data_IF_156639589163
#
_entry.id   IF_156639589163
#
_cell.length_a   1.000
_cell.length_b   1.000
_cell.length_c   1.000
_cell.angle_alpha   90.00
_cell.angle_beta   90.00
_cell.angle_gamma   90.00
#
_symmetry.space_group_name_H-M   'P 1'
#
loop_
_entity.id
_entity.type
_entity.pdbx_description
1 polymer ?
#
# COMPACT_ATOMS: atom_id res chain seq x y z
N UNK A 1 -10.00 24.84 -13.97
CA UNK A 1 -9.09 23.78 -14.20
C UNK A 1 -8.73 23.04 -15.23
N UNK A 2 -7.83 23.10 -15.78
CA UNK A 2 -7.44 22.24 -17.06
C UNK A 2 -7.67 20.50 -16.72
N UNK A 3 -8.99 20.07 -17.22
CA UNK A 3 -9.03 18.50 -17.34
C UNK A 3 -7.94 17.48 -17.88
N UNK A 4 -7.12 18.22 -18.99
CA UNK A 4 -5.50 17.37 -19.06
C UNK A 4 -4.81 17.31 -17.75
N UNK A 5 -4.46 18.28 -17.34
CA UNK A 5 -3.92 18.82 -16.14
C UNK A 5 -4.12 18.22 -14.83
N UNK A 6 -5.32 18.33 -14.43
CA UNK A 6 -6.09 17.25 -13.63
C UNK A 6 -5.64 16.01 -13.78
N UNK A 7 -6.01 15.36 -14.61
CA UNK A 7 -6.10 13.84 -15.04
C UNK A 7 -4.82 13.28 -14.85
N UNK A 8 -3.60 13.70 -15.65
CA UNK A 8 -2.28 13.97 -15.86
C UNK A 8 -1.58 14.05 -14.18
N UNK A 9 -2.05 14.75 -13.26
CA UNK A 9 -2.02 15.55 -12.13
C UNK A 9 -2.22 13.53 -11.42
N UNK A 10 -3.43 13.62 -11.28
CA UNK A 10 -4.11 12.36 -10.57
C UNK A 10 -3.87 10.46 -10.89
N UNK A 11 -3.05 10.80 -12.01
CA UNK A 11 -2.41 9.49 -12.59
C UNK A 11 -1.08 9.17 -11.76
N UNK A 12 -0.52 10.59 -11.75
CA UNK A 12 0.66 10.69 -10.92
C UNK A 12 0.51 10.27 -9.06
N UNK A 13 -0.23 11.24 -8.96
CA UNK A 13 -0.78 11.11 -7.30
C UNK A 13 -1.19 9.81 -6.91
N UNK A 14 -2.19 9.30 -7.68
CA UNK A 14 -2.74 8.49 -7.03
C UNK A 14 -2.52 6.74 -7.44
N UNK A 15 -1.73 6.66 -8.69
CA UNK A 15 -1.04 5.23 -9.31
C UNK A 15 0.51 5.21 -9.16
N UNK A 16 1.03 6.51 -8.69
CA UNK A 16 2.69 6.61 -9.18
C UNK A 16 3.51 7.20 -7.91
N UNK A 17 3.02 7.33 -6.55
CA UNK A 17 3.63 7.99 -5.76
C UNK A 17 3.99 9.60 -6.00
N UNK A 18 3.51 10.28 -6.84
CA UNK A 18 4.21 11.92 -7.18
C UNK A 18 4.20 11.44 -8.47
N UNK A 19 5.40 12.58 -9.04
CA UNK A 19 6.39 12.40 -9.85
C UNK A 19 8.08 12.96 -9.56
N UNK A 20 8.55 12.57 -10.59
CA UNK A 20 10.25 13.25 -10.19
C UNK A 20 10.40 14.46 -10.93
N UNK A 21 11.26 16.12 -10.73
CA UNK A 21 11.42 16.55 -11.33
C UNK A 21 11.43 16.00 -12.97
N UNK A 22 10.80 16.77 -13.66
CA UNK A 22 10.32 17.48 -15.15
C UNK A 22 9.35 16.25 -15.65
N UNK A 23 8.84 15.00 -15.03
CA UNK A 23 7.75 14.24 -15.77
C UNK A 23 6.58 14.64 -15.56
N UNK A 24 6.50 15.41 -15.05
CA UNK A 24 5.00 15.85 -14.96
C UNK A 24 4.89 17.06 -15.99
N UNK A 25 5.73 17.58 -16.44
CA UNK A 25 5.81 18.49 -17.71
C UNK A 25 5.72 17.60 -18.99
N UNK A 26 6.77 16.84 -18.59
CA UNK A 26 7.02 15.72 -19.74
C UNK A 26 5.58 14.95 -20.53
N UNK A 27 4.76 14.36 -19.11
CA UNK A 27 3.27 13.31 -18.99
C UNK A 27 2.80 14.43 -20.27
N UNK A 28 2.84 16.12 -19.38
CA UNK A 28 1.86 17.23 -20.32
C UNK A 28 1.97 17.22 -21.73
N UNK A 29 3.37 17.20 -22.15
CA UNK A 29 3.76 16.90 -23.82
C UNK A 29 3.01 16.06 -24.07
N UNK A 30 3.38 14.46 -23.64
CA UNK A 30 3.34 13.03 -24.23
C UNK A 30 1.46 13.13 -24.41
N UNK A 31 0.31 13.84 -23.05
CA UNK A 31 -0.66 13.32 -23.16
C UNK A 31 -0.64 12.08 -22.14
N UNK A 32 -2.75 12.62 -21.68
CA UNK A 32 -2.96 11.72 -20.87
C UNK A 32 -2.67 9.78 -21.38
N UNK A 33 -3.41 9.80 -22.74
CA UNK A 33 -3.47 8.21 -23.04
C UNK A 33 -2.00 7.52 -23.23
N UNK A 34 -0.94 8.82 -23.54
CA UNK A 34 0.82 8.24 -24.02
C UNK A 34 1.72 7.76 -22.52
N UNK A 35 0.41 8.53 -21.66
CA UNK A 35 1.00 8.40 -19.82
C UNK A 35 0.35 6.90 -19.42
N UNK A 36 -0.80 7.20 -19.35
CA UNK A 36 -1.56 5.75 -19.15
C UNK A 36 -0.88 4.52 -19.59
N UNK A 37 -0.63 4.39 -21.04
CA UNK A 37 0.22 3.28 -21.65
C UNK A 37 1.38 3.03 -20.75
N UNK A 38 2.24 3.72 -20.71
CA UNK A 38 3.05 3.73 -19.89
C UNK A 38 3.44 3.23 -18.46
N UNK A 39 2.47 3.73 -18.01
CA UNK A 39 2.24 3.27 -16.35
C UNK A 39 1.66 1.58 -16.48
N UNK A 40 0.60 1.15 -17.29
CA UNK A 40 0.23 -0.17 -17.67
C UNK A 40 1.53 -0.42 -18.49
N UNK A 41 2.26 -0.20 -18.99
CA UNK A 41 3.83 -1.41 -19.67
C UNK A 41 4.79 -0.71 -19.13
N UNK A 42 5.41 -0.63 -17.80
CA UNK A 42 6.42 -0.41 -17.40
C UNK A 42 7.74 -1.39 -18.29
N UNK A 43 8.54 -0.45 -18.10
CA UNK A 43 10.15 -1.24 -18.15
C UNK A 43 9.77 -2.73 -17.88
N UNK A 44 10.65 -3.89 -18.66
CA UNK A 44 10.51 -5.19 -18.05
C UNK A 44 11.86 -5.18 -16.64
N UNK A 45 13.02 -4.77 -16.68
CA UNK A 45 13.78 -4.63 -15.44
C UNK A 45 13.02 -3.54 -14.94
N UNK A 46 13.40 -3.63 -13.98
CA UNK A 46 13.50 -1.92 -13.00
C UNK A 46 14.88 -1.55 -12.55
N UNK A 47 15.34 -1.05 -13.27
CA UNK A 47 16.57 -0.52 -12.82
C UNK A 47 17.23 0.38 -11.81
N UNK A 48 15.88 0.95 -11.30
CA UNK A 48 15.50 1.86 -10.08
C UNK A 48 15.20 1.16 -8.80
N UNK A 49 15.53 -0.18 -9.08
CA UNK A 49 14.54 -0.78 -7.84
C UNK A 49 16.41 -1.60 -6.80
N UNK A 50 16.15 -0.61 -5.50
CA UNK A 50 17.24 -1.36 -4.73
C UNK A 50 17.58 -2.25 -4.78
N UNK A 51 18.60 -2.94 -4.53
CA UNK A 51 19.41 -4.35 -4.34
C UNK A 51 17.97 -4.87 -2.52
N UNK A 52 17.76 -5.66 -2.92
CA UNK A 52 16.63 -6.53 -1.96
C UNK A 52 17.21 -6.96 -1.04
N UNK A 53 17.18 -6.53 0.65
CA UNK A 53 17.94 -7.17 1.81
C UNK A 53 17.61 -8.76 1.83
N UNK A 54 18.70 -9.35 2.02
CA UNK A 54 18.88 -10.66 3.08
C UNK A 54 18.86 -10.93 4.07
N UNK A 55 17.78 -11.43 4.80
CA UNK A 55 18.28 -11.80 6.34
C UNK A 55 18.29 -12.91 7.01
N UNK A 56 19.21 -12.95 7.26
CA UNK A 56 19.43 -14.33 8.31
C UNK A 56 18.36 -14.87 9.24
N UNK A 57 18.38 -16.17 9.64
CA UNK A 57 17.47 -16.49 10.21
C UNK A 57 17.77 -16.65 11.98
N UNK A 58 17.11 -15.61 12.28
CA UNK A 58 17.30 -15.61 13.57
C UNK A 58 17.09 -17.00 15.15
N UNK A 59 16.37 -17.51 14.17
CA UNK A 59 15.81 -18.72 15.24
C UNK A 59 14.59 -18.61 15.89
N UNK A 60 14.29 -18.96 16.72
CA UNK A 60 13.05 -18.45 18.00
C UNK A 60 13.92 -17.98 18.94
N UNK A 61 12.77 -17.42 19.54
CA UNK A 61 13.64 -15.91 20.56
C UNK A 61 13.80 -16.76 21.94
N UNK A 62 15.15 -16.14 22.21
CA UNK A 62 15.74 -16.57 23.33
C UNK A 62 14.38 -16.84 24.64
N UNK A 63 15.07 -17.14 25.80
CA UNK A 63 14.37 -17.17 27.07
C UNK A 63 14.78 -15.36 27.52
N UNK A 64 13.47 -14.76 28.19
CA UNK A 64 13.97 -13.45 28.65
C UNK A 64 14.99 -13.31 29.64
N UNK A 65 15.33 -12.40 29.16
CA UNK A 65 16.58 -11.59 30.70
C UNK A 65 17.78 -12.65 30.17
N UNK A 66 18.06 -13.82 28.83
CA UNK A 66 19.18 -14.71 29.16
C UNK A 66 20.21 -13.66 28.28
N UNK A 67 21.04 -14.09 28.57
CA UNK A 67 22.41 -13.35 27.76
C UNK A 67 22.33 -12.74 25.70
N UNK A 68 21.85 -13.89 25.54
CA UNK A 68 21.34 -14.11 24.06
C UNK A 68 20.20 -12.89 23.72
N UNK A 69 19.25 -13.22 24.67
CA UNK A 69 17.99 -11.85 24.29
C UNK A 69 19.08 -10.49 23.91
N UNK A 70 19.44 -9.72 24.55
CA UNK A 70 19.96 -8.64 23.70
C UNK A 70 20.09 -8.79 22.55
N UNK A 71 21.33 -9.04 22.33
CA UNK A 71 22.50 -9.39 20.68
C UNK A 71 20.74 -9.93 19.85
N UNK A 72 19.97 -10.67 20.20
CA UNK A 72 18.89 -11.11 19.50
C UNK A 72 17.66 -9.68 19.75
N UNK A 73 17.68 -9.05 20.23
CA UNK A 73 16.39 -8.07 20.21
C UNK A 73 17.09 -6.79 19.43
N UNK A 74 18.49 -6.89 19.49
CA UNK A 74 19.63 -5.90 18.27
C UNK A 74 19.09 -6.54 17.03
N UNK A 75 19.79 -7.20 16.83
CA UNK A 75 19.45 -8.41 15.24
C UNK A 75 17.85 -7.84 14.73
N UNK A 76 16.89 -8.33 15.65
CA UNK A 76 15.66 -8.10 15.22
C UNK A 76 15.38 -6.89 14.58
N UNK A 77 15.63 -6.12 15.63
CA UNK A 77 15.48 -4.20 15.19
C UNK A 77 16.30 -3.73 13.92
N UNK A 78 17.28 -3.98 14.32
CA UNK A 78 18.92 -3.60 12.79
C UNK A 78 17.71 -4.33 11.43
N UNK A 79 17.06 -5.94 11.46
CA UNK A 79 16.38 -6.00 10.14
C UNK A 79 15.00 -5.55 10.00
N UNK A 80 14.53 -5.32 10.87
CA UNK A 80 13.13 -4.56 10.82
C UNK A 80 13.44 -2.91 10.06
N UNK A 81 14.58 -2.19 10.90
CA UNK A 81 14.99 -0.95 10.32
C UNK A 81 15.11 -1.12 8.66
N UNK A 82 16.43 -1.88 8.38
CA UNK A 82 16.73 -2.29 7.02
C UNK A 82 15.24 -2.73 6.26
N UNK A 83 14.67 -3.62 7.02
CA UNK A 83 13.50 -3.91 5.62
C UNK A 83 12.51 -2.80 5.61
N UNK A 84 12.12 -2.08 6.23
CA UNK A 84 11.47 -0.53 6.67
C UNK A 84 11.93 0.44 5.42
N UNK A 85 13.34 1.04 5.55
CA UNK A 85 13.93 1.81 4.98
C UNK A 85 14.02 0.95 3.17
N UNK A 86 14.50 -0.54 3.23
CA UNK A 86 14.38 -0.61 1.25
C UNK A 86 13.13 -0.64 0.79
N UNK A 87 11.83 -1.05 1.45
CA UNK A 87 10.37 -0.74 0.98
C UNK A 87 10.42 0.63 0.52
N UNK A 88 10.76 1.43 1.61
CA UNK A 88 10.38 3.15 1.11
C UNK A 88 11.12 3.58 0.15
N UNK A 89 12.88 3.06 -0.02
CA UNK A 89 13.73 3.49 -1.21
C UNK A 89 13.29 2.69 -2.53
N UNK A 90 12.27 1.47 -2.05
CA UNK A 90 11.38 0.56 -3.17
C UNK A 90 10.45 1.57 -4.15
N UNK A 91 9.73 2.32 -2.99
CA UNK A 91 8.31 3.12 -3.53
C UNK A 91 9.21 4.31 -4.13
N UNK A 92 10.27 4.74 -3.40
CA UNK A 92 10.43 5.92 -4.38
C UNK A 92 11.45 5.92 -5.95
N UNK A 93 12.61 4.91 -5.37
CA UNK A 93 13.27 4.68 -6.83
C UNK A 93 12.58 3.69 -7.79
N UNK A 94 12.07 3.16 -7.67
CA UNK A 94 10.92 2.22 -8.83
C UNK A 94 10.53 2.72 -9.91
N UNK A 95 10.75 2.10 -11.11
CA UNK A 95 10.68 2.27 -12.04
C UNK A 95 9.14 1.82 -13.04
N UNK A 96 8.68 0.99 -11.89
CA UNK A 96 7.21 0.36 -12.03
C UNK A 96 6.18 0.49 -11.16
N UNK A 97 5.89 2.12 -11.18
CA UNK A 97 5.03 2.69 -10.06
C UNK A 97 4.01 2.40 -10.02
N UNK A 98 3.26 1.75 -10.72
CA UNK A 98 2.08 1.20 -10.74
C UNK A 98 1.77 -0.27 -10.05
N UNK A 99 3.12 -0.52 -10.48
CA UNK A 99 3.25 -2.28 -9.63
C UNK A 99 3.65 -2.13 -8.35
N UNK A 100 3.89 -1.39 -7.71
CA UNK A 100 5.03 -0.76 -6.46
C UNK A 100 3.37 -0.02 -5.66
N UNK A 101 2.63 0.69 -6.20
CA UNK A 101 1.27 1.12 -5.88
C UNK A 101 0.64 0.29 -5.41
N UNK A 102 0.75 -1.41 -6.25
CA UNK A 102 -0.35 -1.86 -6.02
C UNK A 102 0.05 -2.74 -4.65
N UNK A 103 1.50 -3.01 -4.52
CA UNK A 103 1.73 -3.27 -3.52
C UNK A 103 1.12 -2.86 -2.32
N UNK A 104 1.63 -1.66 -1.92
CA UNK A 104 1.34 -0.97 -0.92
C UNK A 104 -0.27 -0.67 -0.86
N UNK A 105 -0.79 -0.95 -2.03
CA UNK A 105 -2.73 -1.60 -1.71
C UNK A 105 -2.62 -2.72 -1.11
N UNK A 106 -2.03 -3.83 -1.49
CA UNK A 106 -2.20 -5.02 -1.15
C UNK A 106 -1.77 -4.91 0.62
N UNK A 107 -0.57 -3.76 0.77
CA UNK A 107 -0.50 -4.47 2.35
C UNK A 107 -1.08 -3.82 3.34
N UNK A 108 -2.01 -2.96 2.55
CA UNK A 108 -3.31 -2.44 3.40
C UNK A 108 -4.69 -3.40 3.25
N UNK A 109 -4.92 -4.12 2.41
CA UNK A 109 -5.58 -5.12 1.95
C UNK A 109 -5.74 -6.57 3.03
N UNK A 110 -4.52 -7.05 2.24
CA UNK A 110 -4.18 -8.45 3.68
C UNK A 110 -2.86 -7.92 4.66
N UNK A 111 -3.78 -7.17 5.19
CA UNK A 111 -2.99 -6.42 6.40
C UNK A 111 -2.59 -6.97 7.53
N UNK A 112 -1.02 -7.02 7.60
CA UNK A 112 -0.31 -7.85 8.96
C UNK A 112 0.71 -7.00 8.92
N UNK A 113 0.80 -7.21 10.52
CA UNK A 113 1.64 -5.76 11.60
C UNK A 113 3.18 -7.03 11.86
N UNK A 114 3.62 -6.53 11.53
CA UNK A 114 5.24 -6.94 12.39
C UNK A 114 5.93 -6.70 13.79
N UNK A 115 4.61 -6.20 14.83
CA UNK A 115 4.40 -6.02 15.95
C UNK A 115 3.90 -7.20 16.13
N UNK A 116 3.38 -8.28 15.51
CA UNK A 116 2.87 -9.62 16.12
C UNK A 116 3.62 -10.68 15.46
N UNK A 117 4.04 -10.49 13.96
CA UNK A 117 4.68 -11.08 13.29
C UNK A 117 6.30 -11.20 14.13
N UNK A 118 6.79 -10.10 14.59
CA UNK A 118 7.99 -10.02 14.92
C UNK A 118 9.13 -10.16 14.10
N UNK A 119 9.15 -10.54 12.86
CA UNK A 119 9.96 -11.02 11.76
C UNK A 119 10.48 -10.52 10.79
N UNK A 120 11.48 -9.91 10.10
CA UNK A 120 11.63 -9.61 9.14
C UNK A 120 11.49 -10.28 8.19
N UNK A 121 11.86 -11.59 8.34
CA UNK A 121 11.63 -12.59 7.26
C UNK A 121 10.60 -12.86 6.66
N UNK A 122 9.67 -13.24 6.94
CA UNK A 122 8.09 -13.57 6.83
C UNK A 122 7.35 -12.45 6.02
N UNK A 123 7.75 -10.90 6.72
CA UNK A 123 7.30 -9.90 6.16
C UNK A 123 8.15 -9.26 4.69
N UNK A 124 9.00 -9.67 4.26
CA UNK A 124 9.88 -9.61 3.42
C UNK A 124 9.35 -10.59 1.97
N UNK A 125 9.49 -11.91 2.78
CA UNK A 125 8.40 -12.92 1.99
C UNK A 125 7.28 -12.89 1.34
N UNK A 126 5.89 -12.08 2.10
CA UNK A 126 5.01 -11.28 2.07
C UNK A 126 5.06 -10.31 1.20
N UNK A 127 5.78 -9.03 1.21
CA UNK A 127 5.96 -8.39 0.27
C UNK A 127 6.47 -8.56 -1.20
N UNK A 128 7.30 -9.82 -1.00
CA UNK A 128 7.25 -9.82 -2.49
C UNK A 128 6.61 -10.86 -3.06
N UNK A 129 5.48 -11.50 -2.39
CA UNK A 129 3.90 -11.83 -2.60
C UNK A 129 3.52 -10.74 -3.64
N UNK A 130 3.64 -9.87 -2.53
CA UNK A 130 2.48 -8.66 -2.98
C UNK A 130 2.78 -8.18 -4.38
N UNK A 131 4.01 -7.88 -4.61
CA UNK A 131 4.90 -7.43 -6.06
C UNK A 131 4.65 -8.40 -6.68
N UNK A 132 4.86 -9.96 -6.80
CA UNK A 132 4.84 -10.88 -7.85
C UNK A 132 3.23 -11.17 -8.30
N UNK A 133 2.72 -10.93 -7.50
CA UNK A 133 0.84 -10.82 -7.65
C UNK A 133 0.34 -9.35 -7.75
N UNK A 134 1.23 -8.72 -7.62
CA UNK A 134 0.24 -6.77 -7.84
C UNK A 134 -1.05 -6.68 -8.62
N UNK A 135 -0.23 -6.80 -9.85
CA UNK A 135 -1.07 -6.66 -11.18
C UNK A 135 -1.58 -8.20 -11.75
N UNK A 136 -1.49 -9.21 -11.24
CA UNK A 136 -1.98 -10.61 -11.59
C UNK A 136 -3.93 -11.39 -11.07
N UNK A 137 -3.53 -12.49 -11.56
CA UNK A 137 -4.95 -13.17 -11.14
C UNK A 137 -4.92 -13.25 -9.40
N UNK A 138 -6.31 -12.98 -9.24
CA UNK A 138 -6.54 -12.48 -7.98
C UNK A 138 -6.37 -13.86 -7.14
N UNK A 139 -6.72 -14.84 -7.46
CA UNK A 139 -7.30 -16.31 -7.50
C UNK A 139 -5.67 -16.68 -7.18
N UNK A 140 -5.10 -16.96 -7.94
CA UNK A 140 -3.48 -17.24 -7.53
C UNK A 140 -2.74 -16.78 -6.35
N UNK A 141 -3.30 -14.83 -6.46
CA UNK A 141 -2.73 -14.42 -5.75
C UNK A 141 -3.33 -15.11 -4.10
N UNK A 142 -5.02 -15.18 -3.78
CA UNK A 142 -5.15 -15.49 -2.72
C UNK A 142 -4.94 -16.58 -2.09
N UNK A 143 -4.35 -17.75 -3.08
CA UNK A 143 -4.02 -19.09 -2.99
C UNK A 143 -2.47 -18.61 -2.44
N UNK A 144 -1.65 -17.97 -2.45
CA UNK A 144 -0.16 -17.74 -2.01
C UNK A 144 -0.23 -17.04 -1.06
N UNK A 145 -1.16 -16.37 -0.80
CA UNK A 145 -1.49 -16.08 0.70
C UNK A 145 -2.15 -16.81 1.48
N UNK A 146 -2.73 -17.99 1.11
CA UNK A 146 -2.99 -18.76 2.18
C UNK A 146 -2.05 -19.49 2.99
N UNK A 147 -0.80 -19.92 1.89
CA UNK A 147 0.41 -19.76 2.24
C UNK A 147 1.36 -18.96 2.62
N UNK A 148 0.91 -17.83 3.26
CA UNK A 148 2.29 -16.52 3.51
C UNK A 148 2.02 -16.80 5.32
N UNK A 149 3.37 -16.91 5.29
CA UNK A 149 3.58 -17.42 7.14
C UNK A 149 3.47 -16.11 7.91
N UNK A 150 3.79 -14.78 7.39
CA UNK A 150 3.32 -13.65 7.88
C UNK A 150 1.60 -13.20 8.09
N UNK A 151 0.86 -13.81 6.84
CA UNK A 151 -0.21 -13.94 7.38
C UNK A 151 -0.39 -14.86 8.20
N UNK A 152 -0.40 -16.24 8.16
CA UNK A 152 -0.36 -17.72 8.94
C UNK A 152 -0.50 -16.73 10.70
N UNK A 153 0.81 -16.45 10.80
CA UNK A 153 1.15 -15.87 12.35
C UNK A 153 0.28 -14.99 12.97
N UNK A 154 0.00 -13.72 12.21
CA UNK A 154 -0.85 -12.67 12.16
C UNK A 154 -2.44 -13.05 12.81
N UNK A 155 -2.96 -13.86 11.89
CA UNK A 155 -4.22 -14.40 12.37
C UNK A 155 -4.46 -16.03 13.06
N UNK A 156 -3.21 -16.08 13.47
CA UNK A 156 -3.40 -17.33 14.29
C UNK A 156 -4.03 -18.84 13.79
N UNK A 157 -3.58 -18.61 12.46
CA UNK A 157 -3.40 -20.00 11.50
C UNK A 157 -3.11 -20.96 11.72
N UNK A 158 -1.51 -20.91 12.50
CA UNK A 158 -1.41 -22.50 12.89
C UNK A 158 -1.34 -22.58 14.11
N UNK A 159 -2.57 -21.87 14.86
CA UNK A 159 -3.30 -22.57 15.79
C UNK A 159 -4.18 -23.66 15.55
N UNK A 160 -4.95 -23.27 14.52
CA UNK A 160 -5.88 -23.69 13.60
C UNK A 160 -5.82 -25.35 13.40
N UNK A 161 -6.49 -26.30 14.70
CA UNK A 161 -6.22 -27.40 14.35
C UNK A 161 -7.54 -28.60 14.11
N UNK A 162 -7.83 -29.56 13.44
CA UNK A 162 -8.75 -30.72 13.97
C UNK A 162 -9.72 -30.72 15.57
N UNK A 163 -8.51 -30.27 16.14
CA UNK A 163 -9.41 -30.82 17.33
C UNK A 163 -9.72 -29.45 18.00
N UNK A 164 -9.19 -28.48 17.63
CA UNK A 164 -9.68 -26.89 18.07
C UNK A 164 -9.16 -25.73 16.71
N UNK A 165 -10.66 -25.75 15.98
CA UNK A 165 -10.52 -24.86 15.20
C UNK A 165 -10.52 -23.66 15.56
N UNK A 166 -9.79 -22.77 14.84
CA UNK A 166 -9.37 -21.25 14.65
C UNK A 166 -10.61 -20.26 13.91
N UNK A 167 -11.34 -19.99 13.99
CA UNK A 167 -12.12 -18.93 13.10
C UNK A 167 -11.90 -17.69 12.60
N UNK A 168 -10.44 -17.19 13.32
CA UNK A 168 -9.81 -15.91 12.68
C UNK A 168 -9.38 -15.76 11.79
N UNK A 169 -8.76 -16.72 10.59
CA UNK A 169 -8.66 -16.57 9.35
C UNK A 169 -9.11 -16.52 8.97
N UNK A 170 -10.00 -17.99 9.00
CA UNK A 170 -11.08 -18.17 8.05
C UNK A 170 -12.26 -16.72 7.88
N UNK A 171 -12.44 -16.16 8.75
CA UNK A 171 -13.45 -15.19 9.28
C UNK A 171 -13.17 -13.75 7.87
N UNK A 172 -11.57 -13.48 8.48
CA UNK A 172 -11.15 -12.69 7.84
C UNK A 172 -10.96 -12.13 6.66
N UNK A 173 -10.46 -13.86 5.83
CA UNK A 173 -10.42 -14.34 4.16
C UNK A 173 -12.11 -13.79 3.78
N UNK A 174 -13.13 -14.31 4.48
CA UNK A 174 -13.84 -14.15 3.89
C UNK A 174 -14.83 -12.33 4.02
N UNK A 175 -14.27 -11.58 5.07
CA UNK A 175 -15.23 -10.55 5.36
C UNK A 175 -14.04 -9.02 5.10
N UNK A 176 -12.38 -9.72 5.06
CA UNK A 176 -12.06 -8.36 4.92
C UNK A 176 -11.32 -9.03 3.42
N UNK A 177 -10.71 -9.93 2.82
CA UNK A 177 -9.97 -9.94 1.72
C UNK A 177 -10.55 -10.13 0.64
N UNK A 178 -11.78 -11.55 0.69
CA UNK A 178 -12.48 -12.20 -0.75
C UNK A 178 -13.64 -11.34 -1.01
N UNK A 179 -14.58 -11.38 0.06
CA UNK A 179 -16.27 -11.39 -0.17
C UNK A 179 -16.81 -10.04 0.29
N UNK A 180 -16.50 -9.60 1.45
CA UNK A 180 -16.92 -8.73 1.93
C UNK A 180 -18.01 -8.86 3.08
N UNK A 181 -18.78 -8.23 3.99
CA UNK A 181 -18.93 -8.11 4.54
C UNK A 181 -20.41 -8.53 4.53
N UNK A 182 -21.56 -9.45 5.23
CA UNK A 182 -22.76 -10.00 4.83
C UNK A 182 -23.16 -10.42 3.74
N UNK A 183 -22.24 -11.16 3.52
CA UNK A 183 -22.19 -11.73 2.17
C UNK A 183 -21.69 -13.96 2.41
N UNK A 184 -21.75 -13.92 3.98
CA UNK A 184 -21.67 -15.50 4.30
C UNK A 184 -22.43 -15.43 5.61
N UNK A 185 -22.16 -16.30 6.43
CA UNK A 185 -22.90 -16.79 7.81
C UNK A 185 -22.21 -17.04 8.67
N UNK A 186 -21.80 -17.39 9.78
CA UNK A 186 -21.45 -17.62 10.93
C UNK A 186 -21.02 -19.45 10.66
N UNK A 187 -22.09 -19.71 9.95
CA UNK A 187 -21.81 -21.60 9.76
C UNK A 187 -20.46 -21.84 8.54
N UNK A 188 -20.51 -20.68 7.69
CA UNK A 188 -19.56 -20.90 6.53
C UNK A 188 -18.03 -20.46 7.33
N UNK A 189 -18.23 -19.72 8.20
CA UNK A 189 -16.72 -18.97 8.89
C UNK A 189 -16.32 -20.74 9.68
N UNK A 190 -17.53 -21.38 10.16
CA UNK A 190 -16.83 -21.95 10.88
C UNK A 190 -16.61 -23.65 9.91
N UNK A 191 -17.56 -23.87 8.96
CA UNK A 191 -16.86 -24.54 7.92
C UNK A 191 -15.60 -24.52 7.42
N UNK A 192 -15.32 -22.88 6.86
CA UNK A 192 -14.30 -22.83 6.25
C UNK A 192 -12.71 -22.54 7.02
N UNK A 193 -13.25 -22.51 8.64
CA UNK A 193 -12.47 -22.82 9.37
C UNK A 193 -11.58 -24.45 9.43
N UNK A 194 -12.66 -24.93 9.54
CA UNK A 194 -12.60 -26.56 9.39
C UNK A 194 -11.56 -27.10 8.05
N UNK A 195 -11.85 -26.49 6.96
CA UNK A 195 -10.70 -26.78 5.77
C UNK A 195 -9.55 -25.92 6.00
N UNK A 196 -9.01 -25.24 6.70
CA UNK A 196 -7.65 -24.29 7.14
C UNK A 196 -7.48 -24.77 7.91
N UNK A 197 -7.62 -25.71 8.54
CA UNK A 197 -6.76 -26.74 9.59
C UNK A 197 -5.30 -27.35 9.25
N UNK A 198 -4.37 -27.36 10.24
CA UNK A 198 -3.50 -28.30 10.00
C UNK A 198 -2.06 -27.28 9.52
N UNK A 199 -2.32 -26.36 9.26
CA UNK A 199 -1.04 -25.71 8.86
C UNK A 199 -0.37 -24.92 10.00
N UNK A 200 1.13 -25.35 9.64
CA UNK A 200 2.42 -25.23 11.18
C UNK A 200 3.25 -24.18 10.30
N UNK A 201 3.64 -23.35 10.89
CA UNK A 201 4.72 -22.16 10.76
C UNK A 201 5.69 -21.93 11.42
N UNK A 202 6.99 -21.89 11.75
CA UNK A 202 8.10 -21.59 12.53
C UNK A 202 7.88 -19.88 12.19
N UNK A 203 8.02 -19.38 13.08
CA UNK A 203 7.55 -17.31 13.23
C UNK A 203 8.87 -16.99 12.68
N UNK A 204 10.12 -17.83 13.29
CA UNK A 204 11.42 -16.95 12.60
C UNK A 204 11.86 -16.81 10.61
N UNK A 205 11.23 -18.06 10.43
CA UNK A 205 11.74 -17.97 8.70
C UNK A 205 9.98 -18.41 7.76
N UNK A 206 8.83 -18.11 8.54
CA UNK A 206 7.84 -17.92 7.62
C UNK A 206 7.16 -18.91 6.95
N UNK A 207 8.02 -20.34 6.82
CA UNK A 207 7.68 -21.77 5.79
C UNK A 207 6.49 -22.20 6.23
N UNK A 208 5.18 -21.91 5.43
CA UNK A 208 4.11 -22.75 5.60
C UNK A 208 4.44 -24.15 5.32
N UNK A 209 3.46 -25.07 6.73
CA UNK A 209 3.67 -26.32 6.27
C UNK A 209 2.68 -27.10 6.91
N UNK A 210 2.14 -28.23 6.12
CA UNK A 210 0.83 -28.81 6.77
C UNK A 210 0.79 -30.39 7.47
N UNK A 211 0.39 -30.31 8.29
CA UNK A 211 0.36 -31.37 9.28
C UNK A 211 -0.90 -32.30 8.50
N UNK A 212 -0.75 -33.42 8.42
CA UNK A 212 -2.26 -33.99 8.27
C UNK A 212 -2.89 -34.85 9.21
N UNK A 213 -1.93 -34.67 10.68
CA UNK A 213 -2.16 -35.13 11.92
C UNK A 213 -3.50 -34.37 12.61
N UNK A 214 -3.19 -32.84 12.10
CA UNK A 214 -3.74 -31.61 12.48
C UNK A 214 -5.01 -31.19 11.70
N UNK A 215 -4.88 -31.82 10.37
CA UNK A 215 -5.95 -31.80 9.83
C UNK A 215 -7.07 -32.30 9.66
N UNK A 216 -8.66 -31.36 9.34
CA UNK A 216 -9.50 -32.27 9.36
C UNK A 216 -9.97 -32.47 8.01
N UNK A 217 -9.90 -33.53 7.84
CA UNK A 217 -10.39 -34.36 6.52
C UNK A 217 -12.46 -34.55 6.01
N UNK A 218 -12.97 -34.13 7.04
CA UNK A 218 -14.40 -34.39 7.06
C UNK A 218 -15.04 -33.29 6.10
N UNK A 219 -15.90 -33.52 5.23
CA UNK A 219 -16.79 -32.64 3.98
C UNK A 219 -17.29 -31.53 5.37
N UNK A 220 -16.93 -30.48 4.39
CA UNK A 220 -17.58 -29.00 4.45
C UNK A 220 -18.20 -28.51 3.88
N UNK A 221 -19.56 -27.46 4.68
CA UNK A 221 -20.34 -26.78 3.77
C UNK A 221 -20.22 -25.38 3.52
N UNK A 222 -19.51 -24.75 2.60
CA UNK A 222 -19.23 -23.67 2.77
C UNK A 222 -20.31 -22.82 1.25
N UNK A 223 -20.67 -21.72 1.60
CA UNK A 223 -21.56 -20.92 0.69
C UNK A 223 -22.52 -21.67 -0.38
N UNK A 224 -22.92 -22.94 0.44
CA UNK A 224 -23.90 -23.84 -0.43
C UNK A 224 -23.32 -24.86 -0.73
N UNK A 225 -22.19 -25.28 -1.17
CA UNK A 225 -20.93 -26.36 -1.85
C UNK A 225 -20.55 -26.87 -0.47
N UNK A 226 -21.36 -28.78 -0.43
CA UNK A 226 -21.06 -29.62 0.28
C UNK A 226 -19.94 -30.34 -0.30
N UNK A 227 -18.41 -30.26 0.13
CA UNK A 227 -17.59 -31.26 -0.36
C UNK A 227 -16.28 -31.53 0.35
N UNK A 228 -15.88 -32.45 0.61
CA UNK A 228 -14.41 -32.73 1.66
C UNK A 228 -13.70 -31.41 0.45
N UNK A 229 -13.25 -30.58 1.44
CA UNK A 229 -12.06 -29.66 0.98
C UNK A 229 -10.73 -29.56 1.03
N UNK A 230 -9.76 -29.24 0.37
CA UNK A 230 -8.60 -28.37 1.11
C UNK A 230 -8.60 -27.35 1.12
N UNK A 231 -7.53 -26.58 2.17
CA UNK A 231 -6.80 -25.07 1.98
C UNK A 231 -7.75 -24.44 0.81
N UNK A 232 -6.35 -24.88 -0.16
CA UNK A 232 -6.55 -24.26 -1.80
C UNK A 232 -7.63 -24.74 -2.52
N UNK A 233 -8.04 -25.30 -2.21
CA UNK A 233 -9.95 -25.70 -2.84
C UNK A 233 -11.35 -24.75 -2.19
N UNK A 234 -11.24 -24.63 -1.30
CA UNK A 234 -11.80 -23.70 -0.31
C UNK A 234 -12.13 -21.68 -0.52
N UNK A 235 -10.38 -21.85 -0.49
CA UNK A 235 -9.82 -20.10 -1.48
C UNK A 235 -10.53 -20.45 -2.74
N UNK A 236 -10.36 -21.32 -3.37
CA UNK A 236 -10.94 -20.97 -4.70
C UNK A 236 -12.22 -21.02 -4.99
N UNK A 237 -12.78 -21.91 -4.63
CA UNK A 237 -14.45 -21.90 -4.03
C UNK A 237 -14.63 -20.50 -3.64
N UNK A 238 -14.01 -19.64 -2.45
CA UNK A 238 -14.46 -18.29 -2.23
C UNK A 238 -14.07 -17.12 -3.17
N UNK A 239 -13.29 -17.51 -4.43
CA UNK A 239 -12.75 -16.11 -5.03
C UNK A 239 -13.43 -16.74 -6.11
N UNK A 240 -14.19 -17.66 -6.65
CA UNK A 240 -14.80 -17.82 -7.49
C UNK A 240 -16.50 -17.43 -7.36
N UNK A 241 -16.75 -17.03 -5.88
CA UNK A 241 -18.31 -16.22 -5.69
C UNK A 241 -18.45 -15.28 -6.64
N UNK A 242 -19.94 -15.07 -7.12
CA UNK A 242 -20.51 -13.69 -7.93
C UNK A 242 -19.91 -13.00 -7.50
N UNK A 243 -20.06 -12.37 -5.89
CA UNK A 243 -19.37 -10.75 -5.43
C UNK A 243 -18.24 -11.03 -5.07
N UNK A 244 -17.15 -11.35 -5.39
CA UNK A 244 -15.91 -11.33 -5.54
C UNK A 244 -15.62 -10.09 -6.00
N UNK A 245 -15.57 -10.02 -7.48
CA UNK A 245 -15.52 -9.54 -8.58
C UNK A 245 -15.57 -7.68 -8.26
N UNK A 246 -17.17 -7.63 -7.60
CA UNK A 246 -17.47 -6.49 -7.04
C UNK A 246 -16.59 -5.72 -5.89
N UNK A 247 -16.80 -6.76 -5.16
CA UNK A 247 -15.54 -6.71 -3.48
C UNK A 247 -14.08 -5.89 -3.90
N UNK A 248 -13.72 -6.83 -4.76
CA UNK A 248 -12.06 -6.28 -5.37
C UNK A 248 -12.46 -4.49 -6.28
N UNK A 249 -13.62 -4.82 -6.94
CA UNK A 249 -13.75 -3.16 -7.42
C UNK A 249 -14.13 -1.85 -6.68
N UNK A 250 -14.88 -2.56 -5.44
CA UNK A 250 -15.03 -1.41 -4.42
C UNK A 250 -13.50 -1.37 -3.79
N UNK A 251 -12.70 -2.16 -3.41
CA UNK A 251 -11.77 -1.88 -2.33
C UNK A 251 -10.71 -1.38 -3.31
N UNK A 252 -10.37 -1.32 -4.98
CA UNK A 252 -10.05 -0.76 -5.36
C UNK A 252 -10.07 1.04 -5.76
N UNK A 253 -11.63 0.88 -6.08
CA UNK A 253 -12.25 2.36 -5.87
C UNK A 253 -12.02 3.21 -5.12
N UNK A 254 -11.95 2.89 -3.56
CA UNK A 254 -11.97 3.19 -2.43
C UNK A 254 -10.27 3.59 -2.02
N UNK A 255 -9.68 2.65 -2.36
CA UNK A 255 -8.09 3.45 -2.50
C UNK A 255 -7.58 3.96 -3.75
N UNK A 256 -8.18 4.58 -4.45
CA UNK A 256 -7.82 5.41 -6.08
C UNK A 256 -8.55 6.23 -6.63
N UNK A 257 -9.69 6.23 -6.41
CA UNK A 257 -10.26 7.48 -6.97
C UNK A 257 -11.07 7.86 -5.98
N UNK A 258 -12.43 7.30 -4.90
CA UNK A 258 -13.03 8.23 -4.09
C UNK A 258 -13.17 7.03 -2.55
N UNK A 259 -13.06 7.59 -1.59
CA UNK A 259 -13.14 7.26 -0.02
C UNK A 259 -14.85 7.78 0.27
N UNK A 260 -14.80 8.36 -0.41
CA UNK A 260 -16.58 9.16 0.39
C UNK A 260 -17.61 9.06 -0.82
N UNK A 261 -17.10 8.69 -1.65
CA UNK A 261 -18.09 8.22 -2.84
C UNK A 261 -18.39 6.87 -3.60
N UNK A 262 -19.30 5.71 -3.24
CA UNK A 262 -19.53 4.42 -3.28
C UNK A 262 -18.78 4.30 -4.56
N UNK A 263 -18.61 2.83 -5.23
CA UNK A 263 -18.33 2.65 -6.53
C UNK A 263 -20.01 2.60 -7.26
N UNK A 264 -20.27 2.70 -8.80
CA UNK A 264 -21.40 2.95 -9.12
C UNK A 264 -22.08 1.47 -9.43
N UNK A 265 -23.18 1.15 -9.59
CA UNK A 265 -23.43 -0.56 -9.47
C UNK A 265 -22.97 -0.99 -10.74
N UNK A 266 -23.44 -0.37 -11.88
CA UNK A 266 -23.07 -1.33 -13.02
C UNK A 266 -21.61 -0.69 -13.72
N UNK A 267 -20.28 -0.31 -13.15
CA UNK A 267 -19.05 0.12 -12.91
C UNK A 267 -18.66 -1.11 -13.81
N UNK A 268 -18.09 -0.22 -15.10
CA UNK A 268 -17.04 -1.69 -16.34
C UNK A 268 -16.05 -2.43 -15.32
N UNK A 269 -15.20 -2.12 -14.26
CA UNK A 269 -14.47 -2.22 -13.73
C UNK A 269 -14.67 -3.50 -12.78
N UNK A 270 -16.43 -3.51 -12.66
CA UNK A 270 -16.76 -5.22 -12.31
C UNK A 270 -16.96 -6.08 -13.09
N UNK A 271 -16.79 -5.84 -14.25
CA UNK A 271 -17.52 -7.07 -15.20
C UNK A 271 -15.85 -7.66 -15.72
N UNK A 272 -14.31 -6.28 -15.90
CA UNK A 272 -13.47 -7.12 -15.87
C UNK A 272 -12.32 -7.72 -15.19
N UNK A 273 -13.05 -7.43 -13.76
CA UNK A 273 -12.88 -8.42 -12.76
C UNK A 273 -13.07 -9.57 -12.46
N UNK A 274 -14.41 -9.73 -13.45
CA UNK A 274 -14.97 -11.40 -13.50
C UNK A 274 -13.86 -12.58 -13.44
N UNK A 275 -13.02 -11.93 -14.32
CA UNK A 275 -11.96 -13.27 -14.60
C UNK A 275 -10.66 -13.29 -13.95
N UNK A 276 -11.14 -12.16 -12.51
CA UNK A 276 -9.98 -12.45 -11.36
C UNK A 276 -8.64 -11.47 -11.86
N UNK A 277 -8.30 -11.16 -12.97
CA UNK A 277 -7.14 -10.17 -13.38
C UNK A 277 -7.27 -8.82 -13.27
N UNK A 278 -6.52 -8.87 -12.05
CA UNK A 278 -6.29 -7.23 -11.86
C UNK A 278 -5.92 -6.36 -12.59
N UNK A 279 -4.58 -6.46 -13.57
CA UNK A 279 -4.70 -5.69 -14.59
C UNK A 279 -5.71 -5.17 -15.63
N UNK A 280 -6.89 -5.82 -16.18
CA UNK A 280 -7.88 -5.65 -16.63
C UNK A 280 -8.79 -4.63 -15.70
N UNK A 281 -8.39 -5.01 -14.97
CA UNK A 281 -9.40 -4.33 -14.08
C UNK A 281 -8.98 -2.59 -13.96
N UNK A 282 -7.89 -2.65 -13.25
CA UNK A 282 -7.11 -1.21 -13.31
C UNK A 282 -6.94 -0.75 -14.88
N UNK A 283 -6.82 -1.24 -15.87
CA UNK A 283 -6.84 -0.89 -17.42
C UNK A 283 -7.95 -0.59 -17.79
N UNK A 284 -9.50 -0.82 -17.03
CA UNK A 284 -11.04 0.07 -17.51
C UNK A 284 -10.75 0.85 -16.40
N UNK A 285 -10.04 0.95 -15.24
CA UNK A 285 -10.38 2.25 -14.46
C UNK A 285 -9.87 3.21 -14.91
N UNK A 286 -8.45 2.82 -15.64
CA UNK A 286 -7.67 4.00 -15.79
C UNK A 286 -8.05 4.93 -17.29
N UNK A 287 -8.53 3.80 -18.10
CA UNK A 287 -9.29 4.46 -19.42
C UNK A 287 -10.59 4.91 -19.16
N UNK A 288 -11.23 4.94 -18.11
CA UNK A 288 -12.61 5.18 -17.54
C UNK A 288 -12.36 6.88 -17.44
N UNK A 289 -13.86 7.87 -17.13
CA UNK A 289 -13.82 9.06 -17.13
C UNK A 289 -13.52 9.48 -15.71
N UNK A 290 -13.17 8.47 -14.58
CA UNK A 290 -13.17 8.92 -13.57
C UNK A 290 -12.37 9.36 -12.64
N UNK A 291 -11.10 9.70 -13.52
CA UNK A 291 -9.76 10.64 -13.36
C UNK A 291 -10.45 11.70 -14.06
N UNK A 292 -11.09 11.91 -14.28
CA UNK A 292 -11.62 13.65 -14.69
C UNK A 292 -12.53 14.36 -13.76
N UNK A 293 -13.49 13.41 -13.13
CA UNK A 293 -14.80 13.83 -12.28
C UNK A 293 -14.03 14.74 -10.83
N UNK A 294 -14.35 16.08 -10.98
CA UNK A 294 -14.10 16.71 -9.93
C UNK A 294 -15.01 15.69 -8.53
N UNK A 295 -15.71 15.16 -8.78
CA UNK A 295 -16.38 15.00 -7.23
C UNK A 295 -15.65 13.76 -6.81
N UNK A 296 -14.51 13.73 -7.20
CA UNK A 296 -13.90 12.11 -6.41
C UNK A 296 -12.14 13.13 -6.12
N UNK A 297 -12.30 12.68 -4.88
CA UNK A 297 -11.16 13.48 -4.20
C UNK A 297 -10.37 12.27 -3.38
N UNK A 298 -9.02 12.32 -3.17
CA UNK A 298 -8.49 11.24 -2.33
C UNK A 298 -7.07 11.86 -1.41
N UNK A 299 -7.33 12.16 -0.34
CA UNK A 299 -6.03 12.68 0.82
C UNK A 299 -5.12 10.95 0.81
N UNK A 300 -3.57 12.50 0.55
CA UNK A 300 -2.56 11.07 0.62
C UNK A 300 -2.34 10.73 1.87
N UNK A 301 -2.13 9.63 2.00
CA UNK A 301 -1.89 8.98 3.29
C UNK A 301 -0.51 9.33 4.00
N UNK A 302 0.06 9.29 4.80
CA UNK A 302 1.31 10.05 5.25
C UNK A 302 2.56 9.64 4.37
N UNK A 303 2.49 7.78 4.20
CA UNK A 303 3.99 7.07 3.45
C UNK A 303 3.34 7.44 1.96
N UNK A 304 2.40 7.86 1.48
CA UNK A 304 2.33 8.28 0.10
C UNK A 304 2.60 9.74 -0.11
N UNK A 305 2.63 10.66 0.95
CA UNK A 305 2.50 11.65 0.81
C UNK A 305 4.44 12.39 1.15
N UNK A 306 5.08 11.03 2.36
CA UNK A 306 6.39 10.99 2.49
C UNK A 306 7.36 10.62 1.38
N UNK A 307 6.90 9.61 0.65
CA UNK A 307 7.08 9.16 -0.58
C UNK A 307 6.97 9.83 -2.04
N UNK A 308 6.11 10.78 -2.17
CA UNK A 308 5.70 11.61 -3.33
C UNK A 308 6.84 12.59 -3.09
N UNK A 309 7.00 13.23 -1.41
CA UNK A 309 8.01 14.71 -1.05
C UNK A 309 9.12 14.15 -1.50
N UNK A 310 9.64 12.97 -1.28
CA UNK A 310 10.74 12.39 -1.41
C UNK A 310 11.19 12.42 -2.84
N UNK A 311 10.28 11.34 -4.33
CA UNK A 311 10.53 11.68 -5.24
C UNK A 311 10.64 12.91 -5.80
N UNK A 312 9.87 14.02 -5.61
CA UNK A 312 9.87 15.54 -5.98
C UNK A 312 11.29 16.11 -5.65
N UNK A 313 11.86 15.57 -4.31
CA UNK A 313 13.34 16.11 -3.92
C UNK A 313 14.46 15.67 -4.49
N UNK A 314 14.50 14.33 -5.11
CA UNK A 314 15.35 13.31 -5.26
C UNK A 314 16.03 13.10 -3.81
N UNK A 315 14.80 13.00 -2.88
CA UNK A 315 15.30 12.48 -1.49
C UNK A 315 15.17 10.46 -1.67
N UNK A 316 16.82 9.59 -1.57
CA UNK A 316 16.53 8.60 -1.16
C UNK A 316 16.25 8.41 0.57
N UNK A 317 15.30 7.78 0.96
CA UNK A 317 14.86 7.47 2.39
C UNK A 317 16.50 6.80 2.84
N UNK A 318 16.75 5.45 2.66
CA UNK A 318 18.31 5.04 3.55
C UNK A 318 19.02 6.09 3.65
N UNK A 319 19.43 7.04 2.67
CA UNK A 319 20.42 8.13 3.05
C UNK A 319 19.90 9.35 3.98
N UNK A 320 18.48 9.31 4.42
CA UNK A 320 18.42 10.44 5.62
C UNK A 320 18.97 10.59 6.89
N UNK A 321 19.31 11.84 7.11
CA UNK A 321 20.14 11.86 7.97
C UNK A 321 19.99 10.77 9.45
N UNK A 322 18.63 10.30 9.79
CA UNK A 322 18.00 9.69 11.06
C UNK A 322 17.02 9.01 10.92
N UNK A 323 17.34 8.02 10.48
CA UNK A 323 16.12 6.98 10.65
C UNK A 323 14.90 7.02 11.68
N UNK A 324 15.75 7.67 13.12
CA UNK A 324 14.94 7.29 14.22
C UNK A 324 13.52 8.99 14.24
N UNK A 325 14.39 9.62 13.70
CA UNK A 325 13.29 10.86 13.33
C UNK A 325 12.54 10.44 12.38
N UNK A 326 12.68 9.56 11.22
CA UNK A 326 12.17 9.27 9.87
C UNK A 326 11.15 8.61 10.79
N UNK A 327 11.51 7.72 11.47
CA UNK A 327 10.04 6.54 11.85
C UNK A 327 9.55 7.23 13.31
N UNK A 328 10.23 8.44 13.42
CA UNK A 328 8.69 9.17 15.05
C UNK A 328 8.49 10.11 14.34
N UNK A 329 8.57 10.36 12.87
CA UNK A 329 7.43 10.96 12.12
C UNK A 329 6.36 10.80 11.43
N UNK A 330 6.61 9.13 10.68
CA UNK A 330 5.51 8.69 10.39
C UNK A 330 4.90 7.77 11.56
N UNK A 331 5.33 7.68 12.53
CA UNK A 331 4.51 7.34 14.31
C UNK A 331 3.88 8.08 14.64
N UNK A 332 4.32 9.73 14.81
CA UNK A 332 3.28 10.26 14.84
C UNK A 332 1.99 11.03 13.83
N UNK A 333 2.20 10.66 12.75
CA UNK A 333 1.17 10.37 11.77
C UNK A 333 0.60 8.77 11.56
N UNK A 334 0.70 8.13 12.33
CA UNK A 334 -0.04 6.86 12.77
C UNK A 334 0.08 5.99 11.37
N UNK A 335 1.02 5.90 10.42
CA UNK A 335 1.36 5.04 9.32
C UNK A 335 2.91 5.03 9.40
N UNK A 336 3.29 3.12 9.55
CA UNK A 336 4.62 2.97 9.42
C UNK A 336 4.59 2.18 8.74
N UNK A 337 5.02 1.82 7.71
CA UNK A 337 4.91 0.61 6.40
C UNK A 337 5.41 -0.84 7.52
N UNK A 338 4.52 -1.87 6.98
CA UNK A 338 4.93 -3.19 8.01
C UNK A 338 4.29 -3.31 9.33
N UNK A 339 3.19 -1.66 9.68
CA UNK A 339 2.69 -1.99 11.49
C UNK A 339 1.25 -1.32 10.85
N UNK A 340 0.82 -1.64 10.03
CA UNK A 340 -1.02 -1.93 10.11
C UNK A 340 -1.54 -1.51 11.83
N UNK A 341 -2.48 -0.93 11.93
CA UNK A 341 -3.00 -0.72 13.24
C UNK A 341 -3.98 -2.15 13.47
N UNK A 342 -4.43 -2.74 12.97
CA UNK A 342 -5.32 -4.02 12.76
C UNK A 342 -5.50 -5.05 11.62
N UNK A 343 -6.35 -5.29 11.48
CA UNK A 343 -6.33 -6.80 10.19
C UNK A 343 -6.89 -6.12 9.29
N UNK A 344 -8.25 -5.02 9.14
CA UNK A 344 -8.62 -3.75 8.68
C UNK A 344 -7.62 -3.04 7.84
N UNK A 345 -6.09 -2.88 7.92
CA UNK A 345 -5.25 -1.76 7.82
C UNK A 345 -5.35 -0.66 7.88
N UNK A 346 -4.63 0.28 7.71
CA UNK A 346 -4.98 1.58 7.59
C UNK A 346 -6.44 2.54 7.48
N UNK A 347 -6.86 3.39 8.38
CA UNK A 347 -8.33 4.38 7.85
C UNK A 347 -7.10 4.99 6.40
N UNK A 348 -8.28 5.61 6.06
CA UNK A 348 -8.30 6.54 4.97
C UNK A 348 -8.92 7.97 5.20
N UNK A 349 -8.60 9.19 3.98
CA UNK A 349 -9.13 10.14 3.77
C UNK A 349 -9.16 11.19 4.59
N UNK A 350 -10.66 11.49 5.38
CA UNK A 350 -10.38 12.46 7.06
C UNK A 350 -10.06 12.00 7.80
N UNK A 351 -9.62 10.75 7.90
CA UNK A 351 -8.75 10.37 9.38
C UNK A 351 -7.22 10.65 9.08
N UNK A 352 -6.56 11.50 8.09
CA UNK A 352 -5.68 12.51 7.97
C UNK A 352 -5.32 13.72 7.57
N UNK A 353 -6.62 14.48 7.91
CA UNK A 353 -6.70 15.69 7.98
C UNK A 353 -6.78 16.18 9.17
N UNK A 354 -6.34 15.70 10.58
CA UNK A 354 -6.43 16.18 11.64
C UNK A 354 -5.44 17.84 12.11
N UNK A 355 -5.16 18.34 13.03
CA UNK A 355 -4.71 19.15 13.29
C UNK A 355 -3.63 18.78 13.68
N UNK A 356 -3.25 17.94 14.50
CA UNK A 356 -2.22 17.11 14.91
C UNK A 356 -1.58 17.04 13.98
N UNK A 357 -1.93 16.21 12.44
CA UNK A 357 -1.64 15.68 11.61
C UNK A 357 -1.08 16.57 10.49
N UNK A 358 -1.97 17.50 10.85
CA UNK A 358 -1.37 18.65 9.79
C UNK A 358 -0.08 19.34 10.40
N UNK A 359 0.16 19.65 11.89
CA UNK A 359 1.12 20.66 12.50
C UNK A 359 2.48 19.13 12.50
N UNK A 360 2.09 18.13 12.53
CA UNK A 360 3.40 17.26 12.34
C UNK A 360 4.14 16.82 10.91
N UNK A 361 2.94 17.08 9.94
CA UNK A 361 3.81 17.50 8.49
C UNK A 361 4.01 18.48 8.17
N UNK A 362 4.03 19.70 8.76
CA UNK A 362 4.90 20.90 8.86
C UNK A 362 6.17 20.54 9.06
N UNK A 363 6.34 20.27 10.75
CA UNK A 363 7.68 19.82 11.18
C UNK A 363 8.54 18.32 10.00
N UNK A 364 7.92 18.21 9.66
CA UNK A 364 8.37 16.90 8.85
C UNK A 364 9.09 17.63 7.48
N UNK A 365 7.65 18.23 6.71
CA UNK A 365 8.16 18.81 5.77
C UNK A 365 9.61 19.31 6.00
N UNK A 366 9.70 20.42 6.80
CA UNK A 366 10.86 21.34 7.22
C UNK A 366 12.13 20.41 7.18
N UNK A 367 11.88 19.37 8.26
CA UNK A 367 13.41 18.19 7.82
C UNK A 367 13.77 17.84 6.90
N UNK A 368 12.59 17.45 5.65
CA UNK A 368 13.18 16.81 4.46
C UNK A 368 13.28 17.57 3.84
N UNK A 369 12.72 19.51 3.64
CA UNK A 369 13.58 20.12 2.75
C UNK A 369 14.87 20.92 3.50
N UNK A 370 15.35 20.50 4.11
CA UNK A 370 16.79 20.82 5.00
C UNK A 370 17.82 19.89 4.29
N UNK A 371 17.18 18.79 3.72
CA UNK A 371 18.07 17.79 3.29
C UNK A 371 18.11 17.64 1.76
N UNK A 372 17.49 18.50 1.11
CA UNK A 372 17.04 18.65 -0.05
C UNK A 372 18.01 19.44 -0.66
N UNK A 373 18.61 18.81 -2.14
CA UNK A 373 19.16 19.91 -2.82
C UNK A 373 18.07 21.03 -3.33
N UNK A 374 18.44 22.71 -3.11
CA UNK A 374 17.25 23.51 -3.84
C UNK A 374 17.74 24.01 -5.32
N UNK A 375 19.24 23.85 -5.76
CA UNK A 375 19.77 25.01 -6.60
C UNK A 375 18.88 25.05 -7.84
N UNK A 376 18.56 24.15 -8.30
CA UNK A 376 17.45 24.09 -9.37
C UNK A 376 15.83 24.94 -8.88
N UNK A 377 15.73 25.17 -7.80
CA UNK A 377 14.31 26.18 -7.33
C UNK A 377 14.89 27.63 -7.04
N UNK A 378 16.24 27.35 -6.45
CA UNK A 378 16.84 29.09 -6.58
C UNK A 378 17.15 29.75 -7.91
N UNK A 379 17.18 28.77 -8.34
CA UNK A 379 17.91 29.69 -9.92
C UNK A 379 16.75 30.17 -10.96
N UNK A 380 15.28 29.36 -10.11
CA UNK A 380 14.15 29.93 -10.90
C UNK A 380 14.29 31.37 -10.73
N UNK A 381 13.80 32.69 -11.51
CA UNK A 381 13.15 33.67 -10.65
C UNK A 381 12.19 33.62 -9.92
N UNK A 382 11.96 34.63 -8.67
CA UNK A 382 10.94 34.29 -8.11
C UNK A 382 9.57 34.54 -7.94
N UNK A 383 9.21 35.24 -9.11
CA UNK A 383 8.01 35.52 -9.25
C UNK A 383 7.64 34.01 -10.44
N UNK A 384 8.06 33.32 -10.46
CA UNK A 384 8.26 31.95 -11.73
C UNK A 384 8.44 31.10 -10.72
N UNK A 385 8.41 31.21 -9.06
CA UNK A 385 8.68 29.88 -8.49
C UNK A 385 7.13 28.82 -8.47
N UNK A 386 6.09 29.68 -7.66
CA UNK A 386 4.89 29.30 -7.76
C UNK A 386 4.37 28.30 -8.79
N UNK A 387 4.51 28.97 -10.19
CA UNK A 387 4.17 28.09 -11.14
C UNK A 387 5.26 27.00 -11.55
N UNK A 388 6.45 26.87 -10.87
CA UNK A 388 7.38 25.51 -11.09
C UNK A 388 7.02 24.65 -10.30
N UNK A 389 6.14 25.12 -8.68
CA UNK A 389 6.03 24.27 -7.70
C UNK A 389 4.87 23.75 -8.38
N UNK A 390 4.03 24.04 -8.87
CA UNK A 390 3.02 23.20 -9.15
C UNK A 390 3.09 22.12 -10.06
N UNK A 391 4.41 22.65 -10.97
CA UNK A 391 4.66 21.20 -12.00
C UNK A 391 5.54 20.62 -11.42
N UNK A 392 6.18 21.07 -10.17
CA UNK A 392 7.21 19.47 -9.60
C UNK A 392 6.38 18.81 -9.07
N UNK A 393 5.48 19.02 -8.02
CA UNK A 393 4.25 18.38 -7.17
C UNK A 393 3.27 17.91 -7.82
N UNK A 394 3.03 18.11 -9.14
CA UNK A 394 2.24 17.86 -10.04
C UNK A 394 0.48 18.29 -9.75
N UNK A 395 0.75 19.52 -8.68
CA UNK A 395 -0.67 20.33 -8.78
C UNK A 395 -1.19 20.50 -10.07
N UNK A 396 -2.50 20.53 -10.38
CA UNK A 396 -3.18 20.90 -11.50
C UNK A 396 -3.50 22.12 -11.23
N UNK A 397 -3.75 23.08 -10.14
CA UNK A 397 -4.57 24.55 -9.91
C UNK A 397 -3.85 24.94 -8.35
N UNK A 398 -3.23 25.56 -8.43
CA UNK A 398 -3.51 26.67 -6.55
C UNK A 398 -4.47 27.26 -6.51
N UNK A 399 -5.35 27.55 -5.66
CA UNK A 399 -6.26 28.37 -5.44
C UNK A 399 -5.74 29.39 -4.87
N UNK A 400 -7.07 30.41 -5.06
CA UNK A 400 -6.26 31.73 -4.96
C UNK A 400 -5.38 32.23 -3.63
N UNK A 401 -6.46 31.48 -2.63
CA UNK A 401 -5.74 31.48 -1.56
C UNK A 401 -4.01 31.21 -1.18
N UNK A 402 -4.03 29.37 -1.54
CA UNK A 402 -3.16 28.89 -2.09
C UNK A 402 -1.80 30.46 -2.28
N UNK A 403 -1.93 30.56 -3.55
CA UNK A 403 -1.55 31.11 -4.31
C UNK A 403 -1.05 32.74 -3.86
N UNK A 404 -1.85 33.52 -3.33
CA UNK A 404 -1.03 34.35 -2.21
C UNK A 404 -0.04 33.88 -0.96
N UNK A 405 -0.55 32.87 -0.41
CA UNK A 405 0.13 32.62 0.96
C UNK A 405 1.91 32.24 0.26
N UNK A 406 1.69 31.54 -0.77
CA UNK A 406 2.94 30.99 -1.33
C UNK A 406 4.00 32.06 -2.29
N UNK A 407 3.38 32.78 -3.20
CA UNK A 407 3.55 34.54 -3.44
C UNK A 407 4.40 35.01 -2.40
N UNK A 408 3.78 35.42 -0.99
CA UNK A 408 4.38 35.91 0.06
C UNK A 408 6.17 35.14 0.61
N UNK A 409 6.30 33.93 0.03
CA UNK A 409 7.05 33.33 0.34
C UNK A 409 8.28 33.13 -0.92
N UNK A 410 7.69 33.51 -1.56
CA UNK A 410 8.45 33.45 -3.05
C UNK A 410 10.18 33.38 -2.92
N UNK A 411 10.75 34.57 -2.24
CA UNK A 411 12.34 34.69 -1.74
C UNK A 411 13.09 34.00 -1.11
N UNK A 412 12.41 33.43 -0.10
CA UNK A 412 12.84 32.76 0.26
C UNK A 412 12.20 30.31 -0.05
N UNK A 413 13.05 30.19 -0.91
CA UNK A 413 13.00 28.96 -1.37
C UNK A 413 12.66 28.15 -0.64
N UNK A 414 13.35 27.25 0.71
CA UNK A 414 13.06 26.70 1.47
C UNK A 414 12.06 26.62 2.27
N UNK A 415 11.11 27.79 2.43
CA UNK A 415 10.17 27.95 3.38
C UNK A 415 8.68 27.88 2.26
N UNK A 416 9.35 28.13 0.92
CA UNK A 416 8.09 28.31 0.14
C UNK A 416 7.80 26.80 -0.38
N UNK A 417 8.99 25.73 -0.48
CA UNK A 417 8.70 24.48 -0.66
C UNK A 417 8.09 23.77 0.39
N UNK A 418 8.10 24.21 1.65
CA UNK A 418 8.24 23.52 3.12
C UNK A 418 6.31 23.83 3.25
N UNK A 419 5.62 25.37 2.73
CA UNK A 419 4.30 25.62 2.55
C UNK A 419 4.18 24.85 1.41
N UNK A 420 4.35 24.50 0.47
CA UNK A 420 3.54 24.14 -1.08
C UNK A 420 3.60 22.92 -0.73
N UNK A 421 4.03 21.50 -0.19
CA UNK A 421 4.39 20.53 0.11
C UNK A 421 3.08 19.89 1.50
N UNK A 422 2.70 20.83 2.47
CA UNK A 422 1.50 21.17 2.98
C UNK A 422 0.42 21.43 2.89
N UNK A 423 0.55 22.21 1.23
CA UNK A 423 -0.62 22.64 1.10
C UNK A 423 -1.93 21.89 0.54
N UNK A 424 -2.87 22.08 0.97
CA UNK A 424 -4.87 21.53 0.32
C UNK A 424 -4.57 20.86 -0.39
N UNK A 425 -3.94 21.81 -1.65
CA UNK A 425 -3.97 20.79 -3.21
C UNK A 425 -2.85 20.09 -3.57
N UNK A 426 -1.59 20.15 -2.72
CA UNK A 426 -1.23 18.67 -2.61
C UNK A 426 -1.15 17.74 -1.56
N UNK A 427 -1.72 17.64 -0.10
CA UNK A 427 -1.95 16.59 0.70
C UNK A 427 -3.30 15.73 -0.17
N UNK A 428 -4.27 17.08 -0.78
CA UNK A 428 -5.37 16.23 -1.27
C UNK A 428 -5.34 16.27 -2.76
N UNK A 429 -5.49 14.93 -3.40
CA UNK A 429 -5.51 14.69 -4.47
C UNK A 429 -6.81 14.61 -5.03
N UNK A 430 -7.33 16.38 -6.09
CA UNK A 430 -8.78 16.81 -6.17
C UNK A 430 -9.30 16.03 -7.61
#
# INVERSE_FOLDING_TARGET
>A
MDAKRLEISRLFNRFAFGPRPGEFAEALKVGPAAFKKSILNPPAIDLGAPKEPVFADLGPRPAPKSAESAEFSQALGAQKKELTLWWLDQMVLTEKPLQERMVWFWHGHWATSIGKVNYALPMLTQNQTFRKFALGNFNDFSQAMLLDGALQVWLDGNENTLKAPNENLAREVMELFVLGVNRYTEKDVKELARALTGYQVPRSTGVVTLNQKRRDTGAVTILGKTAVMTGPEAINHLVNQADCPRFLAERIWYRFISSNQSLPKDHPMINALAGRDIQQGLTVLLNGKDLTNSKYSIVKSPVEWFVAVCKALELTPSKLNSFAKLNGYLDKLSQIPFSPPNVGGWPTDEAWLSSASAQFRIVFADWLVKQADLSALEAIAPDKRVAYLADLLAVPEWTSRTTVALGDLQKIPARLLSLAICSPEYVVSQ
#
